data_IF_772923786777
#
_entry.id   IF_772923786777
#
_cell.length_a   1.000
_cell.length_b   1.000
_cell.length_c   1.000
_cell.angle_alpha   90.00
_cell.angle_beta   90.00
_cell.angle_gamma   90.00
#
_symmetry.space_group_name_H-M   'P 1'
#
loop_
_entity.id
_entity.type
_entity.pdbx_description
1 polymer ?
#
# COMPACT_ATOMS: atom_id res chain seq x y z
N UNK A 1 37.88 14.05 -14.17
CA UNK A 1 36.68 14.82 -14.31
C UNK A 1 35.80 13.51 -14.66
N UNK A 2 34.39 13.21 -14.22
CA UNK A 2 33.03 12.83 -14.62
C UNK A 2 32.51 13.37 -15.58
N UNK A 3 32.18 13.27 -16.74
CA UNK A 3 31.29 14.23 -17.49
C UNK A 3 29.63 13.38 -17.34
N UNK A 4 29.16 14.70 -16.72
CA UNK A 4 27.27 14.12 -16.77
C UNK A 4 26.95 14.42 -18.28
N UNK A 5 26.23 13.50 -18.77
CA UNK A 5 24.96 13.59 -20.23
C UNK A 5 23.96 13.26 -19.91
N UNK A 6 23.11 14.40 -20.11
CA UNK A 6 21.57 14.08 -19.74
C UNK A 6 21.25 13.48 -20.78
N UNK A 7 19.70 12.85 -21.52
CA UNK A 7 19.53 12.45 -22.31
C UNK A 7 17.99 12.40 -22.07
N UNK A 8 17.15 13.44 -22.92
CA UNK A 8 15.30 13.26 -22.68
C UNK A 8 15.45 11.95 -23.09
N UNK A 9 14.22 11.48 -22.42
CA UNK A 9 13.04 10.29 -23.00
C UNK A 9 11.89 10.79 -23.35
N UNK A 10 11.88 10.32 -24.60
CA UNK A 10 10.36 10.49 -24.97
C UNK A 10 9.67 9.21 -25.31
N UNK A 11 8.71 8.63 -24.99
CA UNK A 11 8.02 7.42 -25.65
C UNK A 11 8.82 6.47 -25.41
N UNK A 12 9.20 6.44 -24.45
CA UNK A 12 10.23 5.05 -23.99
C UNK A 12 11.59 5.31 -24.74
N UNK A 13 12.05 6.09 -25.35
CA UNK A 13 13.10 6.43 -26.50
C UNK A 13 14.16 8.03 -26.18
N UNK A 14 15.27 7.27 -26.12
CA UNK A 14 15.74 8.61 -26.26
C UNK A 14 17.71 7.77 -26.48
N UNK A 15 18.03 9.29 -27.15
CA UNK A 15 19.25 9.34 -27.97
C UNK A 15 20.31 9.93 -27.42
N UNK A 16 21.77 9.54 -27.48
CA UNK A 16 22.67 10.21 -27.18
C UNK A 16 24.23 10.05 -27.86
N UNK A 17 25.15 10.61 -28.57
CA UNK A 17 26.28 10.43 -28.73
C UNK A 17 27.16 10.01 -27.91
N UNK A 18 27.90 8.91 -27.98
CA UNK A 18 28.83 8.79 -26.71
C UNK A 18 30.02 7.77 -26.95
N UNK A 19 30.76 7.90 -26.35
CA UNK A 19 32.41 7.62 -26.96
C UNK A 19 32.42 5.91 -25.97
N UNK A 20 33.09 5.15 -26.93
CA UNK A 20 33.23 3.99 -25.95
C UNK A 20 34.02 4.16 -24.64
N UNK A 21 33.45 3.19 -23.89
CA UNK A 21 33.68 3.25 -22.59
C UNK A 21 32.71 2.58 -21.25
N UNK A 22 32.72 2.66 -20.31
CA UNK A 22 31.79 2.01 -19.48
C UNK A 22 30.86 3.49 -18.65
N UNK A 23 29.66 3.34 -18.59
CA UNK A 23 28.70 4.51 -18.29
C UNK A 23 27.59 4.13 -16.61
N UNK A 24 28.14 4.99 -15.96
CA UNK A 24 27.13 4.55 -14.99
C UNK A 24 25.43 5.05 -15.34
N UNK A 25 24.58 4.49 -15.63
CA UNK A 25 23.17 5.15 -15.75
C UNK A 25 22.16 5.69 -14.77
N UNK A 26 21.92 6.57 -14.61
CA UNK A 26 20.73 7.04 -13.55
C UNK A 26 19.29 7.27 -14.42
N UNK A 27 18.50 7.31 -13.76
CA UNK A 27 17.23 7.75 -14.42
C UNK A 27 16.74 8.77 -13.30
N UNK A 28 15.33 9.70 -14.21
CA UNK A 28 14.66 10.61 -13.34
C UNK A 28 13.54 10.64 -13.69
N UNK A 29 12.52 10.02 -13.11
CA UNK A 29 11.96 10.35 -13.90
C UNK A 29 10.43 10.81 -12.64
N UNK A 30 9.49 11.78 -13.98
CA UNK A 30 8.31 12.54 -12.47
C UNK A 30 7.39 11.47 -12.22
N UNK A 31 7.24 11.35 -11.05
CA UNK A 31 6.55 10.31 -10.03
C UNK A 31 6.85 9.01 -9.27
N UNK A 32 8.77 8.55 -9.54
CA UNK A 32 9.42 8.21 -9.37
C UNK A 32 10.14 8.27 -8.43
N UNK A 33 9.82 7.57 -7.10
CA UNK A 33 11.42 7.63 -6.21
C UNK A 33 12.52 6.21 -5.84
N UNK A 34 13.66 6.67 -5.64
CA UNK A 34 14.23 6.54 -7.05
C UNK A 34 13.86 5.49 -7.67
N UNK A 35 14.14 5.60 -9.43
CA UNK A 35 13.81 4.26 -10.08
C UNK A 35 14.72 3.31 -9.95
N UNK A 36 14.88 2.03 -9.78
CA UNK A 36 15.49 1.13 -10.01
C UNK A 36 16.12 0.89 -11.83
N UNK A 37 17.15 1.36 -11.76
CA UNK A 37 17.09 0.92 -12.99
C UNK A 37 18.34 -0.17 -13.21
N UNK A 38 17.53 -1.31 -13.92
CA UNK A 38 18.56 -2.44 -15.21
C UNK A 38 18.68 -2.67 -16.06
N UNK A 39 20.31 -2.95 -17.09
CA UNK A 39 21.33 -2.39 -15.66
C UNK A 39 22.03 -1.61 -15.53
N UNK A 40 22.13 -0.88 -14.40
CA UNK A 40 22.57 0.70 -14.04
C UNK A 40 23.81 0.68 -14.57
N UNK A 41 24.60 0.26 -14.80
CA UNK A 41 26.16 0.26 -16.01
C UNK A 41 25.94 -0.30 -17.26
N UNK A 42 26.88 0.22 -17.94
CA UNK A 42 26.90 0.27 -19.36
C UNK A 42 28.38 -0.33 -20.47
N UNK A 43 28.55 -0.81 -20.65
CA UNK A 43 29.80 -0.76 -21.57
C UNK A 43 29.41 -0.40 -23.09
N UNK A 44 29.92 1.09 -23.90
CA UNK A 44 29.72 1.48 -25.01
C UNK A 44 30.99 1.20 -25.72
N UNK A 45 30.28 0.33 -26.55
CA UNK A 45 31.51 -0.45 -27.55
C UNK A 45 30.91 -0.17 -29.59
N UNK A 46 32.64 -0.07 -29.72
CA UNK A 46 31.43 -0.12 -31.74
C UNK A 46 30.97 -1.25 -31.82
N UNK A 47 30.28 -0.55 -32.70
CA UNK A 47 28.85 -1.73 -33.47
C UNK A 47 27.92 -1.65 -32.41
N UNK A 48 27.77 -1.65 -31.22
CA UNK A 48 26.48 -1.82 -30.82
C UNK A 48 25.95 -0.64 -30.17
N UNK A 49 24.74 -0.42 -30.84
CA UNK A 49 24.29 1.27 -31.03
C UNK A 49 22.87 1.56 -30.33
N UNK A 50 22.29 0.15 -30.02
CA UNK A 50 20.69 0.13 -28.86
C UNK A 50 21.30 -0.52 -28.05
N UNK A 51 20.77 0.10 -26.65
CA UNK A 51 20.78 -0.64 -25.06
C UNK A 51 19.47 -0.53 -24.48
N UNK A 52 19.05 -1.40 -24.09
CA UNK A 52 17.38 -1.17 -23.46
C UNK A 52 17.79 -1.48 -21.90
N UNK A 53 16.87 -0.76 -21.27
CA UNK A 53 16.93 -0.31 -19.58
C UNK A 53 15.73 -0.72 -19.34
N UNK A 54 15.34 -1.42 -17.93
CA UNK A 54 14.03 -1.91 -17.47
C UNK A 54 14.09 -0.88 -16.48
N UNK A 55 12.98 0.32 -16.23
CA UNK A 55 12.85 1.05 -14.98
C UNK A 55 11.64 0.54 -14.14
N UNK A 56 12.01 0.41 -13.27
CA UNK A 56 10.78 -0.09 -12.14
C UNK A 56 10.72 1.01 -10.62
N UNK A 57 9.58 1.41 -10.39
CA UNK A 57 9.22 2.33 -9.92
C UNK A 57 8.47 1.86 -8.49
N UNK A 58 8.48 2.04 -7.24
CA UNK A 58 7.52 1.29 -6.24
C UNK A 58 7.09 3.08 -5.53
N UNK A 59 6.15 2.90 -4.92
CA UNK A 59 5.21 3.80 -4.06
C UNK A 59 5.21 3.31 -2.85
N UNK A 60 4.95 4.06 -2.01
CA UNK A 60 4.43 4.06 -0.73
C UNK A 60 3.05 4.68 -0.84
N UNK A 61 2.36 3.39 -0.39
CA UNK A 61 0.48 3.30 -0.40
C UNK A 61 0.55 3.60 1.92
N UNK A 62 -0.06 4.47 2.33
CA UNK A 62 -0.18 4.74 3.42
C UNK A 62 -1.66 4.41 3.42
N UNK A 63 -2.13 3.50 4.42
CA UNK A 63 -3.69 3.45 4.98
C UNK A 63 -3.75 4.48 6.35
N UNK A 64 -4.24 5.61 6.52
CA UNK A 64 -4.26 5.96 7.73
C UNK A 64 -5.84 5.84 8.40
N UNK A 65 -5.32 5.38 9.69
CA UNK A 65 -6.80 4.83 10.38
C UNK A 65 -7.41 5.62 11.38
N UNK A 66 -8.66 5.97 11.34
CA UNK A 66 -9.30 6.99 12.21
C UNK A 66 -10.18 6.24 12.16
N UNK A 67 -10.90 7.02 13.63
CA UNK A 67 -12.37 6.45 14.47
C UNK A 67 -13.42 6.90 13.08
N UNK A 68 -13.40 8.34 12.59
CA UNK A 68 -13.90 9.28 11.53
C UNK A 68 -13.85 8.82 10.11
N UNK A 69 -12.87 8.18 9.90
CA UNK A 69 -11.85 8.29 8.35
C UNK A 69 -11.38 10.07 8.02
N UNK A 70 -11.12 10.39 8.81
CA UNK A 70 -10.53 12.04 8.29
C UNK A 70 -9.39 11.84 8.97
N UNK A 71 -8.24 12.82 8.46
CA UNK A 71 -6.63 13.27 9.14
C UNK A 71 -6.71 13.84 10.25
N UNK A 72 -7.61 13.98 10.80
CA UNK A 72 -7.62 14.66 12.00
C UNK A 72 -9.22 14.07 12.98
N UNK A 73 -9.49 12.56 12.90
CA UNK A 73 -10.13 11.82 13.44
C UNK A 73 -9.01 11.15 14.22
N UNK A 74 -9.23 10.23 15.95
CA UNK A 74 -8.57 9.99 16.47
C UNK A 74 -7.65 8.08 15.80
N UNK A 75 -6.28 8.38 15.89
CA UNK A 75 -5.56 7.50 14.98
C UNK A 75 -5.78 5.85 15.93
N UNK A 76 -6.02 5.07 15.23
CA UNK A 76 -6.13 3.85 15.56
C UNK A 76 -4.80 2.98 15.18
N UNK A 77 -4.24 2.56 16.75
CA UNK A 77 -3.12 1.27 16.45
C UNK A 77 -3.64 0.32 16.32
N UNK A 78 -2.64 -0.86 15.73
CA UNK A 78 -2.92 -2.45 16.21
C UNK A 78 -3.98 -2.37 14.73
N UNK A 79 -4.47 -1.96 13.90
CA UNK A 79 -5.26 -2.24 12.95
C UNK A 79 -4.50 -2.77 11.76
N UNK A 80 -4.42 -4.22 11.19
CA UNK A 80 -3.83 -5.04 10.41
C UNK A 80 -4.31 -5.17 8.90
N UNK A 81 -3.62 -5.20 8.20
CA UNK A 81 -4.22 -5.07 6.37
C UNK A 81 -3.27 -6.05 5.66
N UNK A 82 -3.63 -7.02 4.80
CA UNK A 82 -2.87 -7.60 3.45
C UNK A 82 -3.74 -6.75 2.29
N UNK A 83 -2.22 -7.12 1.38
CA UNK A 83 -2.63 -6.58 -0.30
C UNK A 83 -3.08 -7.99 -0.44
N UNK A 84 -3.88 -7.33 -1.54
CA UNK A 84 -4.30 -8.68 -2.28
C UNK A 84 -4.35 -8.74 -3.57
N UNK A 85 -4.54 -9.30 -4.65
CA UNK A 85 -5.14 -9.28 -6.16
C UNK A 85 -6.75 -8.66 -6.06
N UNK A 86 -6.84 -8.74 -7.30
CA UNK A 86 -8.31 -8.21 -7.63
C UNK A 86 -9.39 -9.08 -7.27
N UNK A 87 -9.02 -10.53 -6.81
CA UNK A 87 -10.25 -11.67 -6.68
C UNK A 87 -10.23 -11.69 -5.16
N UNK A 88 -9.23 -11.14 -4.13
CA UNK A 88 -9.41 -10.88 -2.98
C UNK A 88 -8.11 -11.62 -2.47
N UNK A 89 -7.56 -12.42 -3.22
CA UNK A 89 -6.18 -13.35 -2.75
C UNK A 89 -5.28 -12.77 -2.16
N UNK A 90 -4.75 -12.76 -1.12
CA UNK A 90 -3.67 -11.91 0.11
C UNK A 90 -2.56 -12.21 -0.41
N UNK A 91 -1.62 -11.66 -0.21
CA UNK A 91 0.40 -11.41 -0.82
C UNK A 91 0.71 -11.04 0.18
N UNK A 92 1.81 -10.96 0.44
CA UNK A 92 2.98 -10.39 1.07
C UNK A 92 2.89 -10.27 2.50
N UNK A 93 3.44 -9.74 3.24
CA UNK A 93 3.44 -9.40 4.90
C UNK A 93 2.22 -8.58 5.41
N UNK A 94 1.88 -9.36 6.20
CA UNK A 94 0.71 -8.12 7.03
C UNK A 94 1.43 -6.92 7.62
N UNK A 95 0.68 -5.84 7.51
CA UNK A 95 0.92 -4.54 7.97
C UNK A 95 -0.25 -4.11 9.21
N UNK A 96 0.81 -3.69 10.20
CA UNK A 96 -0.21 -3.13 11.31
C UNK A 96 -0.39 -1.42 11.22
N UNK A 97 -0.71 -0.97 11.61
CA UNK A 97 -1.03 0.14 11.89
C UNK A 97 -0.50 1.10 13.49
N UNK A 98 0.37 1.88 13.09
CA UNK A 98 1.23 2.66 14.31
C UNK A 98 0.54 3.17 14.93
N UNK A 99 1.18 4.15 16.17
CA UNK A 99 0.20 4.45 17.41
C UNK A 99 -0.32 5.86 16.42
N UNK A 100 0.68 6.43 15.45
CA UNK A 100 -0.11 7.66 14.38
C UNK A 100 -1.41 7.11 13.89
N UNK A 101 -1.71 6.02 13.63
CA UNK A 101 -2.62 5.26 12.69
C UNK A 101 -2.41 4.82 11.26
N UNK A 102 -1.06 5.00 11.22
CA UNK A 102 -0.50 4.52 9.76
C UNK A 102 -0.24 2.87 9.80
N UNK A 103 -0.67 2.37 8.80
CA UNK A 103 -0.54 1.29 8.36
C UNK A 103 0.64 1.65 6.72
N UNK A 104 1.96 0.91 6.63
CA UNK A 104 2.33 1.61 5.28
C UNK A 104 2.72 0.32 4.61
N UNK A 105 2.40 0.49 3.40
CA UNK A 105 3.07 -0.45 2.62
C UNK A 105 4.00 -0.18 1.78
N UNK A 106 4.93 -0.12 1.36
CA UNK A 106 6.15 -0.05 1.22
C UNK A 106 6.43 -0.81 -0.12
N UNK A 107 7.39 -0.35 -1.35
CA UNK A 107 7.34 -1.05 -2.88
C UNK A 107 6.38 -1.31 -2.96
N UNK A 108 5.58 -0.70 -3.23
CA UNK A 108 3.99 -1.08 -4.24
C UNK A 108 4.55 -0.70 -5.58
N UNK A 109 4.87 -1.81 -6.60
CA UNK A 109 4.74 -1.48 -8.06
C UNK A 109 3.82 -0.63 -8.47
N UNK A 110 4.50 0.44 -9.08
CA UNK A 110 4.09 1.18 -9.78
C UNK A 110 4.32 1.42 -11.25
N UNK A 111 3.47 2.09 -12.20
CA UNK A 111 3.70 2.39 -13.90
C UNK A 111 2.88 3.58 -14.25
N UNK A 112 3.52 4.91 -14.40
CA UNK A 112 2.83 5.68 -15.28
C UNK A 112 2.51 5.56 -16.33
N UNK A 113 3.22 4.78 -17.06
CA UNK A 113 2.72 4.76 -18.57
C UNK A 113 1.51 4.00 -18.72
N UNK A 114 0.74 3.08 -17.69
CA UNK A 114 -0.32 2.33 -17.79
C UNK A 114 -1.35 3.34 -16.65
N UNK A 115 -2.67 2.42 -17.29
CA UNK A 115 -3.91 3.20 -16.45
C UNK A 115 -3.38 3.07 -15.53
N UNK A 116 -4.10 4.03 -14.35
CA UNK A 116 -3.61 4.14 -13.00
C UNK A 116 -3.86 2.93 -12.03
N UNK A 117 -3.13 2.50 -11.43
CA UNK A 117 -2.61 0.81 -10.76
C UNK A 117 -3.67 0.78 -9.89
N UNK A 118 -4.66 -0.01 -9.76
CA UNK A 118 -5.13 0.01 -8.50
C UNK A 118 -4.46 -1.28 -7.68
N UNK A 119 -4.38 -0.91 -6.08
CA UNK A 119 -4.10 -1.44 -5.15
C UNK A 119 -4.88 -2.08 -4.49
N UNK A 120 -5.40 -3.08 -4.21
CA UNK A 120 -6.55 -3.69 -3.45
C UNK A 120 -5.66 -4.04 -2.08
N UNK A 121 -6.58 -4.09 -1.00
CA UNK A 121 -6.18 -4.27 0.41
C UNK A 121 -7.67 -5.21 1.05
N UNK A 122 -7.23 -5.55 2.13
CA UNK A 122 -8.24 -6.28 3.28
C UNK A 122 -7.72 -5.69 4.48
N UNK A 123 -8.85 -4.95 5.41
CA UNK A 123 -8.68 -5.05 6.63
C UNK A 123 -8.83 -6.23 7.42
N UNK A 124 -8.38 -6.97 8.38
CA UNK A 124 -8.12 -8.69 8.79
C UNK A 124 -8.64 -8.32 10.73
N UNK A 125 -8.11 -7.21 11.28
CA UNK A 125 -8.36 -7.12 12.43
C UNK A 125 -8.54 -5.54 12.65
N UNK A 126 -8.84 -4.84 13.76
CA UNK A 126 -8.66 -3.85 14.21
C UNK A 126 -8.09 -3.67 15.92
N UNK A 127 -8.09 -2.57 17.02
CA UNK A 127 -7.51 -2.97 18.33
C UNK A 127 -8.55 -3.60 19.00
N UNK A 128 -9.59 -3.88 18.47
CA UNK A 128 -10.84 -4.60 19.38
C UNK A 128 -12.16 -3.39 19.85
N UNK A 129 -11.58 -2.57 19.97
CA UNK A 129 -12.46 -1.48 20.45
C UNK A 129 -13.21 -0.64 19.36
N UNK A 130 -12.89 -0.57 18.57
CA UNK A 130 -13.49 -0.51 16.98
C UNK A 130 -14.15 -1.54 15.90
N UNK A 131 -14.71 -0.85 14.67
CA UNK A 131 -15.33 -2.19 13.77
C UNK A 131 -14.90 -1.52 12.64
N UNK A 132 -14.41 -2.25 11.36
CA UNK A 132 -13.90 -2.07 10.63
C UNK A 132 -14.56 -2.75 9.45
N UNK A 133 -14.13 -2.07 8.28
CA UNK A 133 -14.39 -2.85 6.92
C UNK A 133 -13.51 -3.67 6.37
N UNK A 134 -14.26 -5.49 6.96
CA UNK A 134 -13.52 -6.49 6.60
C UNK A 134 -13.64 -6.90 4.87
N UNK A 135 -14.46 -6.04 3.72
CA UNK A 135 -14.29 -6.02 2.37
C UNK A 135 -13.36 -5.97 1.59
N UNK A 136 -13.20 -6.46 0.38
CA UNK A 136 -12.03 -5.68 -0.51
C UNK A 136 -12.14 -4.79 -0.67
N UNK A 137 -10.82 -3.83 -0.48
CA UNK A 137 -11.42 -2.74 -1.15
C UNK A 137 -10.34 -2.06 -1.42
N UNK A 138 -10.06 -0.95 -2.75
CA UNK A 138 -8.96 -0.46 -3.09
C UNK A 138 -8.48 0.65 -3.49
N UNK A 139 -7.73 1.02 -4.05
CA UNK A 139 -7.39 2.72 -4.12
C UNK A 139 -6.52 2.81 -5.93
N UNK A 140 -6.36 3.72 -6.19
CA UNK A 140 -5.62 4.15 -7.71
C UNK A 140 -4.62 4.81 -6.97
N UNK A 141 -3.32 4.15 -7.48
CA UNK A 141 -2.18 5.24 -7.41
C UNK A 141 -1.93 6.10 -8.93
N UNK A 142 -1.83 7.02 -8.11
CA UNK A 142 -1.33 8.62 -8.95
C UNK A 142 -0.21 9.02 -8.56
N UNK A 143 0.21 9.00 -7.62
CA UNK A 143 1.80 9.57 -6.93
C UNK A 143 2.40 8.88 -6.23
N UNK A 144 3.57 8.96 -6.02
CA UNK A 144 4.61 8.20 -5.51
C UNK A 144 4.30 7.87 -4.03
N UNK A 145 3.31 8.70 -3.29
CA UNK A 145 3.18 8.53 -1.91
C UNK A 145 1.53 8.78 -2.47
N UNK A 146 1.15 7.74 -1.65
CA UNK A 146 -0.82 8.27 -1.56
C UNK A 146 -0.82 7.66 -0.21
N UNK A 147 -1.65 8.68 0.17
CA UNK A 147 -2.58 8.24 1.93
C UNK A 147 -4.14 8.23 1.88
N UNK A 148 -4.24 7.16 1.72
CA UNK A 148 -5.76 6.94 2.13
C UNK A 148 -6.54 6.74 3.37
N UNK A 149 -7.80 7.30 3.98
CA UNK A 149 -8.27 7.83 4.93
C UNK A 149 -9.08 6.26 5.04
N UNK A 150 -9.02 5.55 6.17
CA UNK A 150 -9.70 4.41 7.06
C UNK A 150 -10.57 4.37 7.59
N UNK A 151 -12.06 5.08 8.08
CA UNK A 151 -12.73 4.37 8.86
C UNK A 151 -13.01 3.19 9.77
N UNK A 152 -12.67 3.19 11.31
CA UNK A 152 -12.91 2.02 12.20
C UNK A 152 -13.58 3.01 13.28
N UNK A 153 -14.74 3.08 13.21
CA UNK A 153 -15.81 3.47 14.10
C UNK A 153 -15.94 2.51 14.92
N UNK A 154 -15.83 3.40 16.79
CA UNK A 154 -16.48 2.78 17.61
C UNK A 154 -17.22 1.39 17.34
N UNK A 155 -17.29 0.69 18.25
CA UNK A 155 -18.24 -0.49 18.23
C UNK A 155 -19.02 0.03 19.45
N UNK A 156 -20.58 -0.37 18.44
CA UNK A 156 -21.81 -0.15 18.95
C UNK A 156 -21.91 -1.49 20.47
N UNK A 157 -22.06 -0.78 21.85
CA UNK A 157 -22.51 -1.74 22.79
C UNK A 157 -23.66 -2.40 22.67
N UNK A 158 -23.72 -3.68 22.70
CA UNK A 158 -24.98 -4.84 22.20
C UNK A 158 -25.06 -5.11 24.29
N UNK A 159 -26.85 -4.91 23.81
CA UNK A 159 -27.18 -5.32 25.28
C UNK A 159 -27.61 -6.87 25.13
N UNK A 160 -27.40 -7.85 25.84
CA UNK A 160 -27.94 -9.42 25.59
C UNK A 160 -28.48 -9.63 26.74
N UNK A 161 -29.53 -9.95 27.01
CA UNK A 161 -30.63 -10.15 27.75
C UNK A 161 -31.13 -12.02 27.82
N UNK A 162 -30.57 -12.48 29.06
CA UNK A 162 -30.42 -13.98 29.11
C UNK A 162 -31.88 -14.30 29.76
N UNK A 163 -32.82 -15.07 29.28
CA UNK A 163 -33.88 -15.51 30.54
C UNK A 163 -33.86 -16.91 30.64
N UNK A 164 -34.47 -17.80 31.53
CA UNK A 164 -34.64 -18.76 31.98
C UNK A 164 -35.69 -19.23 30.65
N UNK A 165 -35.52 -20.41 30.03
CA UNK A 165 -36.49 -20.96 29.26
C UNK A 165 -37.75 -21.63 29.70
N UNK A 166 -37.92 -21.88 30.93
CA UNK A 166 -39.09 -22.51 31.45
C UNK A 166 -39.41 -21.47 32.43
N UNK A 167 -39.23 -21.10 32.92
CA UNK A 167 -39.25 -19.46 33.96
C UNK A 167 -39.02 -18.06 33.12
N UNK A 168 -40.40 -17.86 32.20
CA UNK A 168 -40.38 -16.63 31.53
C UNK A 168 -40.06 -15.38 32.55
N UNK A 169 -39.49 -14.62 32.20
CA UNK A 169 -38.22 -13.61 33.06
C UNK A 169 -38.05 -13.26 33.57
N UNK A 170 -36.92 -15.12 34.57
CA UNK A 170 -36.25 -15.21 35.22
C UNK A 170 -35.12 -14.81 34.64
N UNK A 171 -34.10 -13.90 35.41
CA UNK A 171 -32.90 -13.32 34.47
C UNK A 171 -31.90 -14.24 35.29
N UNK A 172 -30.77 -14.70 34.27
CA UNK A 172 -29.51 -16.07 34.64
C UNK A 172 -29.00 -14.91 35.44
N UNK A 173 -28.63 -15.30 36.29
CA UNK A 173 -27.54 -14.49 36.90
C UNK A 173 -26.20 -15.42 37.46
N UNK A 174 -25.15 -14.84 37.01
CA UNK A 174 -23.85 -15.87 37.12
C UNK A 174 -23.67 -16.41 35.66
N UNK A 175 -24.50 -15.97 34.71
CA UNK A 175 -23.85 -16.37 33.15
C UNK A 175 -22.31 -15.32 32.52
N UNK A 176 -21.90 -16.44 31.95
CA UNK A 176 -20.88 -16.37 30.94
C UNK A 176 -21.21 -16.43 29.42
N UNK A 177 -21.50 -15.25 29.20
CA UNK A 177 -21.52 -15.48 27.86
C UNK A 177 -20.05 -15.24 26.82
N UNK A 178 -19.75 -16.40 25.78
CA UNK A 178 -18.16 -15.68 24.90
C UNK A 178 -18.71 -15.87 23.45
N UNK A 179 -18.04 -14.57 22.97
CA UNK A 179 -18.08 -14.04 21.79
C UNK A 179 -16.80 -14.27 21.09
N UNK A 180 -16.92 -15.19 20.15
CA UNK A 180 -15.88 -15.37 19.37
C UNK A 180 -16.03 -14.85 17.88
N UNK A 181 -14.95 -14.05 16.95
CA UNK A 181 -15.19 -13.40 15.80
C UNK A 181 -14.02 -14.18 14.87
#
# INVERSE_FOLDING_TARGET
>A
MSVQHNIQITNGKGSLALANGNYTITAEAFGYNPPSLDPSTIEIIEGKNEYSFTISATVTLTLHITDDGTAGGVPIEGATFYRCDAEGNTYGDIITSNAGGDAIFNNVPYSADVTPLSVYFKQVSSDGEHTFNAELQNTTLQNQEVTLQISNPDATERTFTFTDKNYANLPIANGKLIAEG
#
